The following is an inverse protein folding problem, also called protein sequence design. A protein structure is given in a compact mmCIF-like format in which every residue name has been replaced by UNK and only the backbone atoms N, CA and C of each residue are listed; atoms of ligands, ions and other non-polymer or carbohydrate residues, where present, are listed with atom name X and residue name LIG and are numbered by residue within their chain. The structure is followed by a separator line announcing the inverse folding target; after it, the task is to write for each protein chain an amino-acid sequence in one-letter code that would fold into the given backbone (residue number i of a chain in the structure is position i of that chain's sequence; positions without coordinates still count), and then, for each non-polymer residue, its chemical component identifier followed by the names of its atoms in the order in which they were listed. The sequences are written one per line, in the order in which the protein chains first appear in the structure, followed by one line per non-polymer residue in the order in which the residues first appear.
data_IF_004313145915
#
_entry.id   IF_004313145915
#
_cell.length_a   1.000
_cell.length_b   1.000
_cell.length_c   1.000
_cell.angle_alpha   90.00
_cell.angle_beta   90.00
_cell.angle_gamma   90.00
#
_symmetry.space_group_name_H-M   'P 1'
#
loop_
_entity.id
_entity.type
_entity.pdbx_description
1 polymer ?
#
# COMPACT_ATOMS: atom_id res chain seq x y z
N UNK A 1 58.97 54.61 -7.91
CA UNK A 1 58.99 54.27 -7.90
C UNK A 1 58.41 53.61 -7.32
N UNK A 2 58.07 53.02 -7.40
CA UNK A 2 56.95 52.35 -7.20
C UNK A 2 56.04 52.17 -7.41
N UNK A 3 55.91 51.20 -6.70
CA UNK A 3 55.40 50.15 -6.40
C UNK A 3 54.86 49.85 -6.52
N UNK A 4 54.45 49.42 -6.72
CA UNK A 4 53.24 47.91 -6.63
C UNK A 4 53.31 47.95 -6.20
N UNK A 5 52.79 47.17 -6.06
CA UNK A 5 51.73 46.67 -5.46
C UNK A 5 51.49 45.94 -5.78
N UNK A 6 51.32 45.28 -5.85
CA UNK A 6 50.41 44.22 -5.14
C UNK A 6 49.88 43.71 -5.66
N UNK A 7 49.19 43.28 -5.51
CA UNK A 7 48.37 42.60 -5.31
C UNK A 7 48.37 41.55 -4.85
N UNK A 8 47.52 40.90 -4.92
CA UNK A 8 46.76 40.14 -4.21
C UNK A 8 45.93 39.64 -4.16
N UNK A 9 45.57 39.01 -4.82
CA UNK A 9 44.57 38.26 -5.06
C UNK A 9 44.64 37.15 -3.80
N UNK A 10 44.17 37.39 -3.39
CA UNK A 10 43.63 36.03 -2.65
C UNK A 10 42.30 35.63 -3.66
N UNK A 11 42.68 34.87 -4.31
CA UNK A 11 41.50 34.08 -5.02
C UNK A 11 41.25 32.83 -3.88
N UNK A 12 40.31 33.59 -2.95
CA UNK A 12 39.54 32.96 -2.03
C UNK A 12 39.11 31.81 -3.18
N UNK A 13 39.32 30.72 -3.89
CA UNK A 13 38.13 29.63 -4.07
C UNK A 13 38.00 29.66 -3.15
N UNK A 14 36.27 29.73 -2.79
CA UNK A 14 35.45 29.77 -2.03
C UNK A 14 35.16 28.27 -2.49
N UNK A 15 35.94 26.63 -2.98
CA UNK A 15 35.18 26.07 -2.80
C UNK A 15 33.73 25.50 -1.95
N UNK A 16 33.12 26.16 -2.64
CA UNK A 16 31.63 25.70 -2.11
C UNK A 16 31.97 24.12 -2.39
N UNK A 17 31.84 23.38 -1.34
CA UNK A 17 31.32 21.82 -1.34
C UNK A 17 29.79 21.84 -1.04
N UNK A 18 29.17 21.67 -2.05
CA UNK A 18 27.54 21.61 -1.72
C UNK A 18 27.75 19.96 -1.37
N UNK A 19 27.56 20.16 -0.37
CA UNK A 19 27.31 18.53 0.44
C UNK A 19 25.30 18.96 0.30
N UNK A 20 25.52 18.12 -0.81
CA UNK A 20 24.04 17.51 -1.13
C UNK A 20 23.73 16.93 -0.18
N UNK A 21 22.90 17.11 1.18
CA UNK A 21 22.42 16.31 2.32
C UNK A 21 21.31 15.16 1.21
N UNK A 22 22.55 13.84 0.74
CA UNK A 22 21.39 12.69 0.34
C UNK A 22 20.84 12.89 1.85
N UNK A 23 19.58 13.54 1.28
CA UNK A 23 18.40 12.98 2.29
C UNK A 23 17.90 11.76 1.90
N UNK A 24 18.78 10.93 2.89
CA UNK A 24 18.81 9.65 3.72
C UNK A 24 17.22 9.43 3.07
N UNK A 25 16.46 9.06 2.36
CA UNK A 25 15.02 8.32 2.59
C UNK A 25 14.77 7.63 3.72
N UNK A 26 14.88 7.92 4.74
CA UNK A 26 14.98 7.12 6.04
C UNK A 26 13.37 6.29 5.32
N UNK A 27 13.31 5.56 4.83
CA UNK A 27 12.04 4.34 4.54
C UNK A 27 11.71 4.44 5.95
N UNK A 28 10.42 4.62 5.59
CA UNK A 28 9.01 4.74 6.69
C UNK A 28 9.17 3.48 6.81
N UNK A 29 9.71 2.75 8.11
CA UNK A 29 10.22 1.78 9.05
C UNK A 29 8.29 1.40 9.22
N UNK A 30 7.49 1.64 8.34
CA UNK A 30 6.07 1.49 8.89
C UNK A 30 5.72 0.30 9.13
N UNK A 31 7.13 -0.89 9.71
CA UNK A 31 6.85 -2.25 10.57
C UNK A 31 6.66 -3.26 9.59
N UNK A 32 7.25 -3.07 8.73
CA UNK A 32 7.11 -4.28 7.05
C UNK A 32 6.06 -4.06 6.65
N UNK A 33 4.92 -3.39 6.61
CA UNK A 33 3.48 -3.06 5.86
C UNK A 33 4.13 -2.65 4.60
N UNK A 34 3.18 -3.16 3.26
CA UNK A 34 4.00 -2.41 2.39
C UNK A 34 3.22 -1.01 1.97
N UNK A 35 3.81 -0.26 1.12
CA UNK A 35 3.31 1.22 0.46
C UNK A 35 2.04 1.23 0.82
N UNK A 36 1.39 2.33 0.99
CA UNK A 36 -0.15 2.71 0.47
C UNK A 36 -0.71 2.81 -0.88
N UNK A 37 -1.44 2.49 -1.22
CA UNK A 37 -1.69 3.10 -2.55
C UNK A 37 -3.01 3.69 -2.59
N UNK A 38 -3.47 4.01 -3.68
CA UNK A 38 -4.34 5.12 -3.53
C UNK A 38 -4.93 4.90 -5.07
N UNK A 39 -6.41 4.72 -5.31
CA UNK A 39 -7.39 5.27 -6.54
C UNK A 39 -8.76 5.52 -6.02
N UNK A 40 -8.79 6.55 -6.98
CA UNK A 40 -9.66 7.97 -6.37
C UNK A 40 -9.59 8.01 -4.78
N UNK A 41 -11.13 8.29 -3.97
CA UNK A 41 -10.68 8.38 -2.62
C UNK A 41 -10.43 7.04 -1.52
N UNK A 42 -10.18 6.03 -2.60
CA UNK A 42 -10.14 4.86 -1.44
C UNK A 42 -8.55 4.83 -1.71
N UNK A 43 -7.49 4.67 -0.11
CA UNK A 43 -6.10 3.85 -0.07
C UNK A 43 -6.60 2.35 0.31
N UNK A 44 -5.82 1.93 -0.15
CA UNK A 44 -5.36 0.65 0.39
C UNK A 44 -3.55 0.25 0.53
N UNK A 45 -3.97 -1.16 0.95
CA UNK A 45 -2.52 -2.11 1.03
C UNK A 45 -2.69 -3.52 0.63
N UNK A 46 -1.58 -3.99 -0.32
CA UNK A 46 -1.92 -5.21 -0.65
C UNK A 46 -0.40 -5.92 -0.48
N UNK A 47 -0.42 -7.41 0.00
CA UNK A 47 0.82 -7.75 0.14
C UNK A 47 0.87 -8.88 1.33
N UNK A 48 1.89 -9.27 1.43
CA UNK A 48 1.62 -10.52 2.48
C UNK A 48 2.75 -11.30 2.12
N UNK A 49 3.50 -11.30 1.10
CA UNK A 49 4.74 -12.22 0.75
C UNK A 49 5.72 -12.22 1.62
N UNK A 50 6.11 -13.33 2.54
CA UNK A 50 7.00 -13.13 3.05
C UNK A 50 6.57 -13.06 4.87
N UNK A 51 7.46 -13.30 5.95
CA UNK A 51 6.89 -13.61 7.10
C UNK A 51 6.54 -12.04 7.71
N UNK A 52 7.64 -10.94 7.79
CA UNK A 52 7.60 -9.75 8.27
C UNK A 52 6.44 -8.98 7.65
N UNK A 53 6.15 -8.97 6.38
CA UNK A 53 5.06 -8.54 5.69
C UNK A 53 3.80 -8.78 6.41
N UNK A 54 3.48 -10.62 6.15
CA UNK A 54 2.08 -11.26 6.43
C UNK A 54 1.85 -10.90 7.86
N UNK A 55 2.53 -10.52 9.13
CA UNK A 55 2.82 -10.68 10.04
C UNK A 55 2.22 -8.75 10.57
N UNK A 56 2.91 -8.09 10.29
CA UNK A 56 2.90 -6.52 9.90
C UNK A 56 1.17 -6.39 9.22
N UNK A 57 0.77 -6.90 7.78
CA UNK A 57 -0.57 -7.16 7.74
C UNK A 57 -1.82 -7.68 8.67
N UNK A 58 -1.64 -8.23 9.28
CA UNK A 58 -2.08 -9.12 10.14
C UNK A 58 -2.57 -8.17 11.07
N UNK A 59 -1.14 -7.69 11.76
CA UNK A 59 -1.34 -6.49 13.22
C UNK A 59 -2.23 -5.71 12.79
N UNK A 60 -1.84 -4.81 11.59
CA UNK A 60 -2.71 -3.86 11.04
C UNK A 60 -4.34 -4.12 10.69
N UNK A 61 -4.57 -5.06 10.17
CA UNK A 61 -6.18 -5.71 9.67
C UNK A 61 -6.83 -4.99 10.69
N UNK A 62 -6.81 -4.89 11.87
CA UNK A 62 -8.30 -4.28 12.82
C UNK A 62 -8.40 -2.96 12.61
N UNK A 63 -7.63 -2.15 11.97
CA UNK A 63 -7.27 -0.75 12.17
C UNK A 63 -8.27 -0.42 10.86
N UNK A 64 -8.37 -1.50 9.94
CA UNK A 64 -8.42 -1.09 8.60
C UNK A 64 -10.54 -0.99 8.66
N UNK A 65 -11.12 -0.56 7.53
CA UNK A 65 -12.65 -0.61 7.82
C UNK A 65 -12.91 -2.37 6.94
N UNK A 66 -11.99 -2.44 5.98
CA UNK A 66 -12.01 -4.15 5.43
C UNK A 66 -10.88 -4.44 5.08
N UNK A 67 -10.78 -6.00 5.71
CA UNK A 67 -9.41 -6.24 5.49
C UNK A 67 -9.68 -7.78 4.71
N UNK A 68 -9.57 -8.43 3.61
CA UNK A 68 -9.54 -9.52 2.55
C UNK A 68 -8.19 -10.16 3.13
N UNK A 69 -8.14 -11.69 2.87
CA UNK A 69 -7.38 -12.73 2.68
C UNK A 69 -7.99 -13.97 1.32
N UNK A 70 -7.00 -13.97 0.96
CA UNK A 70 -7.06 -15.10 -0.33
C UNK A 70 -6.31 -16.12 0.09
N UNK A 71 -6.64 -17.13 -0.56
CA UNK A 71 -5.96 -19.05 -0.20
C UNK A 71 -6.34 -19.79 -0.85
N UNK A 72 -5.45 -20.54 -1.25
CA UNK A 72 -5.75 -21.72 -2.40
C UNK A 72 -5.91 -22.97 -1.67
N UNK A 73 -6.35 -24.15 -2.64
CA UNK A 73 -5.96 -25.25 -1.94
C UNK A 73 -5.41 -25.87 -0.77
N UNK A 74 -4.90 -26.55 0.08
CA UNK A 74 -4.66 -26.46 1.65
C UNK A 74 -4.12 -25.24 2.01
N UNK A 75 -5.11 -24.14 2.03
CA UNK A 75 -4.36 -22.87 2.95
C UNK A 75 -3.07 -22.28 2.21
N UNK A 76 -2.70 -22.66 0.74
CA UNK A 76 -1.81 -21.78 0.26
C UNK A 76 -2.24 -20.56 0.11
N UNK A 77 -1.52 -19.38 0.32
CA UNK A 77 -1.89 -17.84 -0.09
C UNK A 77 -1.20 -17.59 -1.98
N UNK A 78 -2.40 -16.61 -1.73
CA UNK A 78 -2.94 -16.58 -3.19
C UNK A 78 -1.83 -14.88 -3.34
N UNK A 79 -1.68 -14.75 -4.71
CA UNK A 79 -1.36 -13.71 -5.57
C UNK A 79 -1.84 -13.54 -6.60
N UNK A 80 -2.15 -12.10 -7.07
CA UNK A 80 -2.78 -11.85 -8.35
C UNK A 80 -4.24 -12.27 -8.15
N UNK A 81 -5.01 -11.73 -7.50
CA UNK A 81 -6.41 -12.19 -7.42
C UNK A 81 -6.57 -10.81 -7.29
N UNK A 82 -7.85 -10.36 -8.66
CA UNK A 82 -8.28 -9.64 -8.96
C UNK A 82 -9.74 -9.26 -7.85
N UNK A 83 -9.25 -7.88 -7.39
CA UNK A 83 -10.56 -7.37 -6.58
C UNK A 83 -11.33 -6.07 -7.01
N UNK A 84 -12.28 -6.16 -7.48
CA UNK A 84 -13.60 -5.23 -7.34
C UNK A 84 -14.23 -5.02 -6.77
N UNK A 85 -13.99 -3.95 -6.10
CA UNK A 85 -15.32 -3.11 -5.19
C UNK A 85 -16.32 -2.24 -5.96
N UNK A 86 -17.79 -2.29 -5.47
CA UNK A 86 -18.61 -1.93 -5.76
C UNK A 86 -19.65 -1.01 -4.69
N UNK A 87 -19.96 0.37 -5.22
CA UNK A 87 -20.64 0.85 -3.51
C UNK A 87 -21.77 0.55 -4.39
N UNK A 88 -23.06 0.65 -3.24
CA UNK A 88 -24.39 0.41 -3.52
C UNK A 88 -25.50 1.14 -4.41
N UNK A 89 -24.40 1.98 -5.32
CA UNK A 89 -25.09 2.63 -6.59
C UNK A 89 -24.35 2.24 -7.73
N UNK A 90 -23.65 0.73 -7.47
CA UNK A 90 -23.15 0.53 -8.71
C UNK A 90 -21.80 0.71 -9.52
N UNK A 91 -20.94 2.11 -8.44
CA UNK A 91 -19.93 2.33 -9.53
C UNK A 91 -18.58 1.77 -9.01
N UNK A 92 -17.83 1.10 -9.50
CA UNK A 92 -16.50 0.51 -8.80
C UNK A 92 -15.90 2.58 -8.41
N UNK A 93 -15.46 1.48 -7.27
CA UNK A 93 -14.82 2.12 -5.96
C UNK A 93 -13.13 1.79 -6.10
N UNK A 94 -12.68 0.67 -6.52
CA UNK A 94 -11.47 -0.46 -6.48
C UNK A 94 -11.29 -1.16 -7.13
N UNK A 95 -10.29 -1.39 -8.07
CA UNK A 95 -10.06 -2.08 -8.86
C UNK A 95 -8.61 -2.65 -8.98
N UNK A 96 -8.25 -3.61 -8.55
CA UNK A 96 -6.58 -3.58 -8.28
C UNK A 96 -6.42 -5.10 -7.76
N UNK A 97 -5.32 -5.31 -8.75
CA UNK A 97 -4.73 -7.03 -8.30
C UNK A 97 -3.44 -7.16 -6.96
N UNK A 98 -4.20 -8.12 -6.19
CA UNK A 98 -3.81 -8.44 -4.91
C UNK A 98 -2.32 -8.64 -5.08
N UNK A 99 -1.15 -8.28 -4.02
CA UNK A 99 0.37 -8.41 -4.47
C UNK A 99 0.70 -9.70 -3.58
N UNK A 100 0.00 -9.95 -2.95
CA UNK A 100 -0.12 -11.61 -1.74
C UNK A 100 -1.44 -11.43 -1.43
N UNK A 101 -1.25 -12.99 -0.19
CA UNK A 101 -2.80 -13.34 0.43
C UNK A 101 -3.53 -12.04 1.21
N UNK A 102 -2.91 -10.85 1.43
CA UNK A 102 -3.94 -9.69 2.17
C UNK A 102 -4.03 -8.65 1.38
N UNK A 103 -5.30 -7.89 1.25
CA UNK A 103 -5.67 -6.59 0.89
C UNK A 103 -6.08 -6.09 2.34
N UNK A 104 -6.07 -4.60 2.17
CA UNK A 104 -6.69 -4.05 3.44
C UNK A 104 -7.03 -2.36 2.77
N UNK A 105 -7.97 -2.39 3.14
CA UNK A 105 -9.02 -1.38 1.97
C UNK A 105 -9.60 -0.04 3.04
N UNK A 106 -9.36 1.08 2.55
CA UNK A 106 -9.94 2.26 3.25
C UNK A 106 -11.32 2.23 2.67
N UNK A 107 -12.63 2.34 3.07
CA UNK A 107 -13.83 2.68 2.56
C UNK A 107 -14.50 3.57 3.72
N UNK A 108 -15.41 4.67 3.08
CA UNK A 108 -16.30 5.37 3.93
C UNK A 108 -17.06 4.27 4.53
N UNK A 109 -18.23 4.35 5.39
CA UNK A 109 -19.43 4.13 5.82
C UNK A 109 -20.34 3.80 4.62
N UNK A 110 -21.09 2.35 4.52
CA UNK A 110 -21.44 1.99 3.15
C UNK A 110 -21.63 1.01 3.30
N UNK A 111 -22.96 0.37 1.78
CA UNK A 111 -22.77 -0.61 1.67
C UNK A 111 -22.36 -0.99 0.31
N UNK A 112 -21.39 -1.92 0.25
CA UNK A 112 -20.34 -2.24 -0.94
C UNK A 112 -20.60 -3.86 -1.62
N UNK A 113 -20.04 -4.09 -2.47
CA UNK A 113 -19.88 -5.51 -2.94
C UNK A 113 -18.43 -5.79 -3.14
N UNK A 114 -17.99 -6.54 -2.94
CA UNK A 114 -16.72 -7.24 -3.17
C UNK A 114 -16.61 -8.66 -4.02
N UNK A 115 -15.93 -8.15 -5.52
CA UNK A 115 -15.82 -9.31 -6.41
C UNK A 115 -14.23 -9.68 -6.48
N UNK A 116 -14.12 -10.97 -5.93
CA UNK A 116 -12.84 -11.01 -5.99
C UNK A 116 -12.40 -12.64 -6.90
N UNK A 117 -11.61 -12.31 -8.07
CA UNK A 117 -11.41 -13.50 -9.12
C UNK A 117 -9.91 -13.76 -9.79
N UNK A 118 -9.84 -14.92 -9.27
CA UNK A 118 -8.67 -15.70 -9.27
C UNK A 118 -8.63 -17.09 -9.91
N UNK A 119 -7.77 -17.46 -11.29
CA UNK A 119 -7.74 -18.22 -11.83
C UNK A 119 -9.32 -18.43 -13.16
N UNK A 120 -9.28 -17.16 -13.10
CA UNK A 120 -11.03 -17.53 -13.87
C UNK A 120 -12.36 -17.42 -13.16
N UNK A 121 -12.25 -17.79 -11.77
CA UNK A 121 -12.67 -18.18 -11.20
C UNK A 121 -13.40 -17.05 -10.54
N UNK A 122 -14.81 -16.48 -9.60
CA UNK A 122 -14.96 -15.68 -9.19
C UNK A 122 -15.79 -15.56 -8.32
N UNK A 123 -15.90 -14.92 -7.03
CA UNK A 123 -16.52 -15.26 -5.87
C UNK A 123 -17.05 -13.59 -5.81
N UNK A 124 -18.07 -13.84 -4.89
CA UNK A 124 -18.64 -12.05 -4.49
C UNK A 124 -19.61 -11.95 -3.12
N UNK A 125 -18.76 -10.98 -2.37
CA UNK A 125 -19.49 -10.96 -1.23
C UNK A 125 -20.05 -9.21 -1.02
N UNK A 126 -21.25 -9.50 -0.03
CA UNK A 126 -21.71 -8.36 0.13
C UNK A 126 -21.09 -7.62 1.34
N UNK A 127 -20.49 -6.54 1.49
CA UNK A 127 -19.96 -6.10 3.16
C UNK A 127 -20.86 -4.59 3.40
N UNK A 128 -21.18 -4.30 4.73
CA UNK A 128 -21.52 -2.74 4.89
C UNK A 128 -20.67 -2.53 5.83
N UNK A 129 -20.05 -1.16 5.63
CA UNK A 129 -19.06 -0.42 6.31
C UNK A 129 -19.57 0.44 7.35
N UNK A 130 -19.64 -0.22 8.87
CA UNK A 130 -20.11 1.17 9.40
C UNK A 130 -19.13 2.02 10.02
N UNK A 131 -19.24 3.06 10.76
CA UNK A 131 -18.41 4.14 10.93
C UNK A 131 -17.04 4.15 11.55
N UNK A 132 -17.17 3.25 12.53
CA UNK A 132 -16.07 2.38 13.39
C UNK A 132 -16.04 1.09 13.12
N UNK A 133 -16.44 0.63 12.19
CA UNK A 133 -16.43 -1.11 11.90
C UNK A 133 -15.24 -1.56 11.44
N UNK A 134 -15.08 -2.66 11.58
CA UNK A 134 -14.21 -3.60 10.45
C UNK A 134 -14.81 -4.66 10.23
N UNK A 135 -14.48 -5.03 8.59
CA UNK A 135 -15.08 -6.38 8.12
C UNK A 135 -13.91 -7.27 7.83
N UNK A 136 -13.71 -8.44 7.80
CA UNK A 136 -12.72 -9.36 7.41
C UNK A 136 -13.87 -10.19 6.53
N UNK A 137 -13.18 -10.75 5.10
CA UNK A 137 -13.60 -11.68 4.57
C UNK A 137 -12.21 -12.07 3.89
N UNK A 138 -12.51 -14.02 3.62
CA UNK A 138 -11.71 -14.85 3.56
C UNK A 138 -12.33 -14.76 2.33
N UNK A 139 -11.37 -15.30 1.47
CA UNK A 139 -11.60 -15.86 -0.09
C UNK A 139 -10.54 -17.04 -0.29
N UNK A 140 -11.53 -18.20 -0.70
CA UNK A 140 -10.68 -19.37 -0.41
C UNK A 140 -11.11 -20.05 -2.09
N UNK A 141 -10.34 -20.86 -3.02
CA UNK A 141 -10.26 -21.20 -4.08
C UNK A 141 -9.90 -22.32 -3.97
N UNK A 142 -10.60 -23.57 -4.01
CA UNK A 142 -10.10 -25.06 -3.56
C UNK A 142 -10.10 -25.58 -4.84
N UNK A 143 -9.14 -25.15 -5.49
CA UNK A 143 -9.38 -26.05 -7.36
C UNK A 143 -7.98 -26.54 -7.65
#
# INVERSE_FOLDING_TARGET
MTKLKQRWFAALALSAACAVPFAAHAQDDTGGLPQSLHQGDVTFVTGGVGLDESQALRTEAPRWPLSMRFTGAGADYLADVHVKITDGAGAAVLQADSRGPYMLVQLHPGKYTVKATYDGHDQTRTVTIGRNGHQKLDFSWNE
#
